data_IF_859820402471
#
_entry.id   IF_859820402471
#
_cell.length_a   1.000
_cell.length_b   1.000
_cell.length_c   1.000
_cell.angle_alpha   90.00
_cell.angle_beta   90.00
_cell.angle_gamma   90.00
#
_symmetry.space_group_name_H-M   'P 1'
#
loop_
_entity.id
_entity.type
_entity.pdbx_description
1 polymer ?
#
# COMPACT_ATOMS: atom_id res chain seq x y z
N UNK A 1 24.21 -66.76 18.36
CA UNK A 1 23.83 -65.69 17.11
C UNK A 1 22.87 -65.07 18.34
N UNK A 2 22.98 -63.49 18.35
CA UNK A 2 22.12 -62.70 19.20
C UNK A 2 21.94 -61.55 18.06
N UNK A 3 20.73 -61.60 17.37
CA UNK A 3 20.60 -60.35 16.83
C UNK A 3 20.26 -59.60 17.65
N UNK A 4 20.56 -58.27 17.55
CA UNK A 4 20.60 -57.09 18.04
C UNK A 4 19.51 -56.05 17.24
N UNK A 5 18.13 -55.78 17.20
CA UNK A 5 17.53 -54.91 16.83
C UNK A 5 17.64 -53.29 16.94
N UNK A 6 18.32 -52.34 16.02
CA UNK A 6 18.43 -51.14 16.53
C UNK A 6 16.78 -50.32 15.93
N UNK A 7 16.01 -49.78 16.71
CA UNK A 7 14.80 -49.16 16.41
C UNK A 7 15.39 -47.80 16.46
N UNK A 8 15.69 -46.83 15.55
CA UNK A 8 15.60 -45.77 14.94
C UNK A 8 14.07 -45.06 15.13
N UNK A 9 14.37 -44.33 16.88
CA UNK A 9 13.20 -43.11 16.70
C UNK A 9 13.59 -42.20 16.00
N UNK A 10 12.58 -41.86 14.49
CA UNK A 10 12.82 -40.62 13.95
C UNK A 10 11.98 -39.63 14.71
N UNK A 11 12.65 -38.41 15.21
CA UNK A 11 11.98 -37.37 16.29
C UNK A 11 11.34 -36.86 14.91
N UNK A 12 10.25 -36.23 14.15
CA UNK A 12 9.94 -35.38 13.91
C UNK A 12 10.01 -34.28 14.69
N UNK A 13 10.62 -33.56 14.33
CA UNK A 13 10.53 -31.89 14.85
C UNK A 13 9.50 -31.39 14.26
N UNK A 14 8.44 -31.13 14.34
CA UNK A 14 7.60 -29.96 14.04
C UNK A 14 8.19 -28.36 14.13
N UNK A 15 9.03 -27.70 13.50
CA UNK A 15 9.15 -26.63 13.56
C UNK A 15 7.82 -25.50 13.68
N UNK A 16 7.42 -25.53 14.55
CA UNK A 16 6.50 -24.55 14.41
C UNK A 16 6.85 -22.82 14.15
N UNK A 17 7.29 -22.83 13.00
CA UNK A 17 7.08 -21.12 12.91
C UNK A 17 5.86 -20.45 13.09
N UNK A 18 5.86 -19.95 14.36
CA UNK A 18 5.14 -18.71 15.02
C UNK A 18 6.26 -17.17 14.54
N UNK A 19 5.97 -17.43 13.09
CA UNK A 19 6.80 -16.15 12.28
C UNK A 19 5.09 -15.32 12.28
N UNK A 20 4.85 -13.70 12.91
CA UNK A 20 4.51 -12.87 12.54
C UNK A 20 4.00 -12.80 11.15
N UNK A 21 3.22 -13.33 10.64
CA UNK A 21 3.01 -14.02 9.21
C UNK A 21 2.92 -12.74 8.48
N UNK A 22 3.53 -11.95 7.82
CA UNK A 22 3.22 -11.17 6.60
C UNK A 22 2.53 -11.69 5.51
N UNK A 23 1.56 -10.98 5.42
CA UNK A 23 0.09 -11.24 4.98
C UNK A 23 0.19 -11.15 3.33
N UNK A 24 0.38 -11.49 2.74
CA UNK A 24 0.48 -10.99 1.48
C UNK A 24 -0.74 -11.32 0.49
N UNK A 25 -1.14 -11.19 -0.56
CA UNK A 25 -2.51 -10.95 -1.18
C UNK A 25 -2.75 -12.08 -2.40
N UNK A 26 -1.58 -12.36 -2.76
CA UNK A 26 -1.85 -13.15 -3.85
C UNK A 26 -1.39 -15.03 -3.20
N UNK A 27 -2.87 -15.05 -2.68
CA UNK A 27 -3.56 -16.27 -1.79
C UNK A 27 -3.59 -17.71 -2.11
N UNK A 28 -3.59 -17.54 -3.47
CA UNK A 28 -3.86 -18.87 -4.85
C UNK A 28 -2.51 -18.94 -4.93
N UNK A 29 -1.31 -18.04 -5.28
CA UNK A 29 -0.20 -18.20 -5.57
C UNK A 29 0.04 -18.19 -7.75
N UNK A 30 -0.84 -18.05 -8.09
CA UNK A 30 -0.78 -17.68 -9.73
C UNK A 30 -0.13 -16.15 -10.21
N UNK A 31 0.36 -15.05 -9.52
CA UNK A 31 1.26 -14.38 -9.72
C UNK A 31 0.01 -13.08 -9.88
N UNK A 32 -1.07 -13.00 -9.75
CA UNK A 32 -2.17 -12.17 -9.82
C UNK A 32 -3.06 -11.75 -8.84
N UNK A 33 -3.20 -10.76 -8.05
CA UNK A 33 -3.67 -9.96 -7.44
C UNK A 33 -4.66 -9.35 -7.48
N UNK A 34 -5.95 -10.12 -7.37
CA UNK A 34 -7.48 -9.55 -7.77
C UNK A 34 -7.89 -8.59 -6.43
N UNK A 35 -8.48 -7.44 -6.34
CA UNK A 35 -9.35 -6.93 -5.56
C UNK A 35 -9.99 -7.36 -4.17
N UNK A 36 -10.53 -8.69 -4.71
CA UNK A 36 -10.82 -9.57 -3.66
C UNK A 36 -9.64 -10.32 -2.82
N UNK A 37 -8.88 -10.62 -3.26
CA UNK A 37 -7.48 -10.71 -2.62
C UNK A 37 -6.94 -9.73 -1.76
N UNK A 38 -6.47 -8.75 -2.50
CA UNK A 38 -6.41 -7.40 -1.44
C UNK A 38 -6.90 -7.06 -0.43
N UNK A 39 -8.67 -6.76 -0.43
CA UNK A 39 -9.16 -7.17 0.35
C UNK A 39 -9.41 -7.92 1.46
N UNK A 40 -9.27 -9.18 1.06
CA UNK A 40 -9.24 -10.14 2.10
C UNK A 40 -8.03 -10.16 2.81
N UNK A 41 -6.91 -9.90 2.12
CA UNK A 41 -5.96 -9.22 3.30
C UNK A 41 -5.81 -8.46 4.05
N UNK A 42 -6.03 -7.06 3.54
CA UNK A 42 -6.55 -6.20 4.54
C UNK A 42 -7.48 -6.36 5.72
N UNK A 43 -8.26 -7.31 5.34
CA UNK A 43 -9.23 -8.27 6.46
C UNK A 43 -8.48 -8.87 7.15
N UNK A 44 -8.14 -9.46 7.01
CA UNK A 44 -7.20 -10.92 8.05
C UNK A 44 -6.09 -9.74 8.95
N UNK A 45 -4.99 -8.87 7.93
CA UNK A 45 -4.77 -7.75 8.52
C UNK A 45 -5.47 -6.98 9.99
N UNK A 46 -6.86 -6.86 9.65
CA UNK A 46 -8.01 -6.07 10.29
C UNK A 46 -7.73 -5.38 11.70
N UNK A 47 -7.10 -6.60 12.38
CA UNK A 47 -7.18 -6.17 14.23
C UNK A 47 -6.65 -4.46 14.33
N UNK A 48 -5.11 -4.14 13.93
CA UNK A 48 -4.59 -3.08 14.02
C UNK A 48 -4.75 -1.74 13.03
N UNK A 49 -5.09 -2.12 12.02
CA UNK A 49 -4.67 -0.94 10.84
C UNK A 49 -6.44 -0.69 9.92
N UNK A 50 -7.71 -1.40 10.95
CA UNK A 50 -8.72 -0.74 10.67
C UNK A 50 -8.95 0.73 11.36
N UNK A 51 -9.19 1.63 10.36
CA UNK A 51 -8.92 3.63 11.23
C UNK A 51 -10.59 3.29 11.87
N UNK A 52 -10.42 3.98 13.12
CA UNK A 52 -11.09 4.35 13.54
C UNK A 52 -12.15 5.20 12.92
N UNK A 53 -13.25 5.61 13.14
CA UNK A 53 -13.85 6.89 12.74
C UNK A 53 -13.74 8.06 13.36
N UNK A 54 -13.58 9.23 12.92
CA UNK A 54 -13.36 10.62 13.60
C UNK A 54 -12.79 11.78 12.28
N UNK A 55 -12.77 12.48 13.24
CA UNK A 55 -12.06 13.87 12.15
C UNK A 55 -10.43 13.59 11.81
N UNK A 56 -10.15 13.77 11.11
CA UNK A 56 -8.85 13.20 10.05
C UNK A 56 -8.31 14.61 9.75
N UNK A 57 -6.87 14.79 9.76
CA UNK A 57 -5.96 15.88 9.06
C UNK A 57 -5.56 14.89 7.82
N UNK A 58 -5.29 15.40 6.79
CA UNK A 58 -4.53 14.60 5.59
C UNK A 58 -3.67 15.55 5.17
N UNK A 59 -2.36 15.29 4.96
CA UNK A 59 -1.05 16.11 4.50
C UNK A 59 -0.34 15.60 3.96
N UNK A 60 -0.89 15.92 2.01
CA UNK A 60 0.27 15.87 0.78
C UNK A 60 1.33 16.41 0.64
N UNK A 61 2.44 15.82 0.32
CA UNK A 61 3.51 16.53 0.41
C UNK A 61 4.72 15.97 -0.97
N UNK A 62 4.94 16.87 -2.09
CA UNK A 62 5.78 16.36 -3.19
C UNK A 62 7.09 16.49 -2.54
N UNK A 63 7.65 15.18 -2.62
CA UNK A 63 8.95 14.82 -2.05
C UNK A 63 9.96 15.26 -3.37
N UNK A 64 9.99 14.71 -4.28
CA UNK A 64 10.30 14.90 -5.43
C UNK A 64 10.14 14.99 -6.62
N UNK A 65 10.21 15.44 -7.45
CA UNK A 65 9.79 15.06 -8.82
C UNK A 65 10.68 15.37 -10.33
N UNK A 66 10.97 14.48 -10.88
CA UNK A 66 11.68 14.74 -11.97
C UNK A 66 11.21 14.64 -13.32
N UNK A 67 11.61 15.48 -14.52
CA UNK A 67 10.79 15.43 -15.34
C UNK A 67 12.00 15.71 -16.60
N UNK A 68 12.19 14.93 -17.65
CA UNK A 68 13.14 15.18 -17.95
C UNK A 68 13.30 16.51 -19.56
N UNK A 69 13.73 17.68 -19.82
CA UNK A 69 13.65 18.92 -20.21
C UNK A 69 13.10 19.77 -19.61
N UNK A 70 12.28 19.04 -17.96
CA UNK A 70 11.81 20.53 -17.40
C UNK A 70 12.59 21.41 -16.93
N UNK A 71 12.23 22.98 -16.52
CA UNK A 71 12.84 23.60 -15.80
C UNK A 71 13.24 23.27 -14.94
N UNK A 72 14.00 23.33 -13.94
CA UNK A 72 14.06 23.13 -12.33
C UNK A 72 12.79 23.63 -11.81
N UNK A 73 12.69 25.34 -12.17
CA UNK A 73 10.89 25.64 -11.27
C UNK A 73 10.02 24.92 -11.73
N UNK A 74 9.39 23.99 -12.70
CA UNK A 74 8.76 22.94 -12.39
C UNK A 74 8.25 22.64 -11.15
N UNK A 75 9.16 22.04 -10.65
CA UNK A 75 9.12 20.66 -9.81
C UNK A 75 8.68 21.76 -8.33
N UNK A 76 9.43 23.03 -7.96
CA UNK A 76 8.99 23.67 -7.16
C UNK A 76 7.71 24.47 -7.36
N UNK A 77 7.14 24.27 -8.64
CA UNK A 77 5.00 25.23 -8.85
C UNK A 77 4.41 23.65 -8.66
N UNK A 78 5.15 22.86 -9.03
CA UNK A 78 4.27 21.39 -8.62
C UNK A 78 4.15 21.25 -7.15
N UNK A 79 5.86 21.60 -6.64
CA UNK A 79 5.13 21.47 -4.85
C UNK A 79 4.34 22.49 -4.13
N UNK A 80 4.29 23.15 -4.81
CA UNK A 80 3.38 24.33 -4.66
C UNK A 80 1.74 24.37 -4.56
N UNK A 81 1.86 23.43 -5.69
CA UNK A 81 0.54 23.07 -6.13
C UNK A 81 -0.05 21.67 -5.44
N UNK A 82 0.69 20.79 -4.84
CA UNK A 82 0.64 19.83 -4.60
C UNK A 82 0.62 19.35 -3.12
N UNK A 83 1.62 20.02 -2.83
CA UNK A 83 1.78 20.36 -1.04
C UNK A 83 -0.15 20.57 -0.66
N UNK A 84 -0.16 19.98 0.27
CA UNK A 84 -1.71 20.86 0.71
C UNK A 84 -2.19 19.77 1.86
N UNK A 85 -3.09 20.51 3.34
CA UNK A 85 -3.08 20.01 3.99
C UNK A 85 -5.00 20.26 4.35
N UNK A 86 -5.96 19.15 4.57
CA UNK A 86 -6.90 18.67 4.17
C UNK A 86 -7.73 18.12 5.94
N UNK A 87 -8.94 18.45 5.86
CA UNK A 87 -9.76 17.44 6.91
C UNK A 87 -10.46 17.13 6.81
N UNK A 88 -10.91 16.03 7.04
CA UNK A 88 -12.44 15.16 6.47
C UNK A 88 -12.89 14.72 7.64
N UNK A 89 -13.86 14.30 7.85
CA UNK A 89 -14.99 13.31 8.97
C UNK A 89 -14.54 11.94 8.01
N UNK A 90 -14.08 10.66 8.84
CA UNK A 90 -14.18 9.46 8.49
C UNK A 90 -15.46 9.04 8.97
N UNK A 91 -16.83 9.01 8.56
CA UNK A 91 -17.85 8.08 9.50
C UNK A 91 -17.63 7.00 9.67
N UNK A 92 -18.58 6.14 10.26
CA UNK A 92 -18.12 4.87 11.23
C UNK A 92 -18.59 3.78 9.38
N UNK A 93 -19.55 4.16 9.00
CA UNK A 93 -19.77 3.52 7.51
C UNK A 93 -18.81 3.96 6.22
N UNK A 94 -17.94 4.79 6.22
CA UNK A 94 -17.13 5.12 5.19
C UNK A 94 -15.30 4.47 6.18
N UNK A 95 -15.27 4.12 7.61
CA UNK A 95 -14.56 3.40 8.15
C UNK A 95 -14.46 2.04 8.10
N UNK A 96 -15.85 1.57 7.50
CA UNK A 96 -16.11 0.09 7.70
C UNK A 96 -15.46 -0.65 6.00
N UNK A 97 -15.75 0.45 4.64
CA UNK A 97 -15.58 0.65 3.75
C UNK A 97 -14.57 0.91 3.11
N UNK A 98 -13.56 1.57 3.79
CA UNK A 98 -12.41 2.73 3.56
C UNK A 98 -11.50 2.11 2.61
N UNK A 99 -11.07 0.70 2.77
CA UNK A 99 -9.75 0.07 2.27
C UNK A 99 -10.80 -0.25 1.10
N UNK A 100 -12.06 -1.03 1.16
CA UNK A 100 -12.98 -1.38 0.10
C UNK A 100 -12.94 -0.64 -1.23
N UNK A 101 -13.04 1.14 -0.39
CA UNK A 101 -13.51 1.74 -1.78
C UNK A 101 -12.58 2.25 -2.29
N UNK A 102 -11.58 2.23 -1.93
CA UNK A 102 -10.04 3.15 -2.06
C UNK A 102 -9.43 1.48 -3.14
N UNK A 103 -9.51 0.55 -3.09
CA UNK A 103 -9.00 -0.07 -3.51
C UNK A 103 -9.69 -0.01 -4.80
N UNK A 104 -10.84 -0.57 -5.07
CA UNK A 104 -12.01 -0.44 -6.01
C UNK A 104 -11.59 1.00 -7.14
N UNK A 105 -11.59 2.08 -6.20
CA UNK A 105 -11.54 2.99 -7.00
C UNK A 105 -9.76 3.62 -7.79
N UNK A 106 -9.02 2.91 -6.95
CA UNK A 106 -7.53 2.67 -7.29
C UNK A 106 -7.37 1.74 -8.55
N UNK A 107 -7.93 0.74 -8.96
CA UNK A 107 -7.91 0.09 -9.97
C UNK A 107 -9.48 -0.09 -10.59
N UNK A 108 -8.73 1.70 -11.84
CA UNK A 108 -9.17 1.47 -12.65
C UNK A 108 -8.84 0.45 -13.93
N UNK A 109 -9.87 -0.11 -14.74
CA UNK A 109 -9.55 -1.03 -15.56
C UNK A 109 -7.65 -0.90 -16.34
N UNK A 110 -7.15 0.14 -15.96
CA UNK A 110 -5.63 0.33 -16.40
C UNK A 110 -4.39 0.19 -14.96
N UNK A 111 -4.59 -0.19 -14.18
CA UNK A 111 -3.57 -0.42 -13.37
C UNK A 111 -3.83 -2.00 -12.65
N UNK A 112 -2.99 -2.71 -12.66
CA UNK A 112 -2.84 -4.13 -11.75
C UNK A 112 -2.14 -3.99 -11.06
N UNK A 113 -2.19 -5.07 -10.03
CA UNK A 113 -1.65 -5.30 -8.44
C UNK A 113 -0.47 -6.23 -8.80
N UNK A 114 0.53 -5.85 -8.81
CA UNK A 114 1.69 -7.06 -8.70
C UNK A 114 1.82 -7.07 -7.82
N UNK A 115 2.09 -6.67 -5.82
CA UNK A 115 2.43 -7.29 -5.27
C UNK A 115 1.24 -6.38 -4.11
N UNK A 116 1.00 -7.24 -2.97
CA UNK A 116 0.34 -6.56 -1.85
C UNK A 116 0.92 -7.11 -0.41
N UNK A 117 1.68 -6.23 0.57
CA UNK A 117 1.45 -6.87 1.66
C UNK A 117 1.51 -6.34 2.83
N UNK A 118 1.09 -6.89 4.31
CA UNK A 118 0.72 -5.97 5.18
C UNK A 118 1.36 -7.30 6.38
N UNK A 119 2.17 -6.28 7.30
CA UNK A 119 2.92 -6.88 8.37
C UNK A 119 2.50 -5.72 9.57
N UNK A 120 2.14 -6.27 10.80
CA UNK A 120 1.98 -5.48 11.94
C UNK A 120 1.80 -3.53 11.56
N UNK A 121 0.66 -3.65 10.46
CA UNK A 121 0.79 -2.36 9.89
C UNK A 121 1.70 -1.74 8.90
N UNK A 122 2.56 -2.39 8.65
CA UNK A 122 3.57 -1.88 8.00
C UNK A 122 3.31 -2.30 6.68
N UNK A 123 2.74 -1.42 5.18
CA UNK A 123 2.12 -1.90 4.45
C UNK A 123 2.87 -1.43 3.33
N UNK A 124 3.27 -1.97 1.79
CA UNK A 124 3.90 -2.56 1.11
C UNK A 124 2.97 -2.82 -0.46
N UNK A 125 2.40 -2.19 -1.48
CA UNK A 125 2.62 -2.49 -2.64
C UNK A 125 3.04 -1.33 -3.66
N UNK A 126 3.07 -2.43 -5.02
CA UNK A 126 3.28 -2.56 -6.47
C UNK A 126 2.29 -2.30 -6.77
N UNK A 127 2.34 -1.79 -8.25
CA UNK A 127 1.27 -1.75 -9.02
C UNK A 127 1.70 -1.08 -10.17
N UNK A 128 1.36 -1.90 -11.32
CA UNK A 128 1.57 -1.21 -12.58
C UNK A 128 0.04 -1.04 -13.56
N UNK A 129 0.43 0.55 -13.87
CA UNK A 129 -0.78 1.32 -14.87
C UNK A 129 -0.43 1.33 -15.94
N UNK A 130 -1.45 1.46 -16.81
CA UNK A 130 -1.17 1.06 -18.25
C UNK A 130 -1.99 2.74 -18.67
N UNK A 131 -1.09 3.76 -19.24
CA UNK A 131 -1.83 5.11 -19.25
C UNK A 131 -2.37 5.31 -20.46
N UNK A 132 -2.96 5.72 -21.88
CA UNK A 132 -3.02 5.96 -22.74
C UNK A 132 -1.94 7.36 -23.17
N UNK A 133 -1.53 7.93 -22.40
CA UNK A 133 -0.81 9.02 -22.57
C UNK A 133 0.24 8.77 -21.90
N UNK A 134 1.25 7.86 -21.45
CA UNK A 134 2.16 7.52 -20.65
C UNK A 134 2.56 6.25 -21.12
N UNK A 135 3.67 5.48 -21.62
CA UNK A 135 3.91 4.48 -21.31
C UNK A 135 3.79 4.03 -20.11
N UNK A 136 3.74 2.38 -19.66
CA UNK A 136 3.65 1.77 -18.43
C UNK A 136 4.25 2.88 -17.13
N UNK A 137 3.29 2.89 -16.26
CA UNK A 137 3.93 3.64 -14.82
C UNK A 137 3.60 2.79 -13.82
N UNK A 138 4.86 2.54 -12.97
CA UNK A 138 4.98 1.83 -12.07
C UNK A 138 4.65 2.94 -10.83
N UNK A 139 3.73 2.33 -10.08
CA UNK A 139 3.33 2.93 -8.70
C UNK A 139 4.26 1.75 -7.51
N UNK A 140 5.33 2.17 -6.53
CA UNK A 140 5.69 1.83 -5.10
C UNK A 140 4.49 2.52 -4.04
N UNK A 141 3.83 2.03 -3.27
CA UNK A 141 3.59 2.73 -2.05
C UNK A 141 4.02 2.33 -0.57
N UNK A 142 4.25 2.40 0.26
CA UNK A 142 5.59 1.62 1.04
C UNK A 142 4.99 2.93 2.37
N UNK A 143 4.65 1.94 3.79
CA UNK A 143 4.54 3.03 4.85
C UNK A 143 3.68 2.34 5.77
N UNK A 144 3.22 3.32 6.55
CA UNK A 144 3.09 1.88 7.91
C UNK A 144 1.27 2.94 8.52
N UNK A 145 0.66 2.12 8.44
CA UNK A 145 -1.19 2.23 9.23
C UNK A 145 -1.21 1.97 10.52
N UNK A 146 -2.29 2.06 11.02
CA UNK A 146 -2.48 2.40 12.65
C UNK A 146 -4.14 2.63 12.23
N UNK A 147 -4.98 2.08 13.69
CA UNK A 147 -6.33 2.67 13.75
C UNK A 147 -6.78 4.26 13.19
N UNK A 148 -5.71 5.22 13.92
CA UNK A 148 -5.70 6.26 14.02
C UNK A 148 -4.61 7.26 13.19
N UNK A 149 -3.83 6.75 12.26
CA UNK A 149 -2.51 7.25 11.33
C UNK A 149 -2.51 6.62 10.19
N UNK A 150 -1.43 7.41 9.23
CA UNK A 150 -1.08 6.54 8.03
C UNK A 150 -0.25 7.75 8.06
N UNK A 151 1.25 6.43 7.75
CA UNK A 151 1.86 7.68 6.80
C UNK A 151 2.86 6.69 5.74
N UNK A 152 2.53 7.38 4.71
CA UNK A 152 2.54 5.84 3.17
C UNK A 152 3.65 7.22 2.62
N UNK A 153 4.49 6.61 1.56
CA UNK A 153 5.19 7.28 0.59
C UNK A 153 4.61 6.39 -0.49
N UNK A 154 4.49 7.13 -1.72
CA UNK A 154 4.15 6.74 -2.97
C UNK A 154 5.46 7.21 -3.93
N UNK A 155 6.04 6.37 -4.42
CA UNK A 155 7.12 6.51 -5.36
C UNK A 155 5.96 6.29 -6.87
N UNK A 156 6.18 7.08 -7.84
CA UNK A 156 6.04 6.85 -9.16
C UNK A 156 7.05 6.98 -10.04
N UNK A 157 7.25 5.90 -11.28
CA UNK A 157 8.41 5.94 -12.29
C UNK A 157 7.23 5.59 -13.46
N UNK A 158 7.60 6.33 -14.78
CA UNK A 158 6.82 6.33 -15.58
C UNK A 158 7.77 7.02 -17.24
N UNK A 159 7.57 6.37 -18.30
CA UNK A 159 7.67 7.30 -19.37
C UNK A 159 7.23 8.24 -19.85
N UNK A 160 7.07 9.31 -20.49
CA UNK A 160 6.52 10.54 -21.17
C UNK A 160 6.86 10.63 -22.20
N UNK A 161 5.82 10.36 -23.66
CA UNK A 161 6.24 9.94 -24.85
C UNK A 161 7.41 11.33 -25.06
N UNK A 162 8.40 11.33 -25.84
CA UNK A 162 9.11 12.34 -26.16
C UNK A 162 10.02 13.55 -25.25
N UNK A 163 9.30 13.07 -24.07
CA UNK A 163 9.98 14.09 -22.56
C UNK A 163 11.25 13.10 -21.87
N UNK A 164 10.73 11.65 -21.80
CA UNK A 164 11.57 10.89 -21.59
C UNK A 164 10.70 10.30 -19.86
N UNK A 165 11.67 9.62 -19.33
CA UNK A 165 11.49 9.40 -17.85
C UNK A 165 11.14 9.98 -16.39
N UNK A 166 9.75 10.19 -16.23
CA UNK A 166 9.46 10.98 -15.29
C UNK A 166 9.78 10.15 -13.89
N UNK A 167 10.06 10.78 -13.02
CA UNK A 167 9.97 10.02 -11.89
C UNK A 167 9.26 11.30 -10.47
N UNK A 168 8.40 10.46 -9.77
CA UNK A 168 7.47 11.88 -8.56
C UNK A 168 7.35 10.67 -7.44
N UNK A 169 7.54 11.04 -6.04
CA UNK A 169 7.48 11.03 -5.30
C UNK A 169 6.84 11.50 -3.73
N UNK A 170 5.88 10.99 -3.49
CA UNK A 170 4.88 11.75 -2.81
C UNK A 170 4.89 11.07 -1.48
N UNK A 171 4.61 12.01 -0.29
CA UNK A 171 4.13 11.36 1.05
C UNK A 171 2.51 11.83 1.51
N UNK A 172 2.37 11.36 2.12
CA UNK A 172 0.30 10.85 2.71
C UNK A 172 0.88 11.32 3.54
N UNK A 173 0.54 11.86 5.01
CA UNK A 173 0.35 11.81 6.25
C UNK A 173 -1.14 12.23 6.82
N UNK A 174 -1.79 11.08 7.57
CA UNK A 174 -3.27 11.18 7.85
C UNK A 174 -3.02 10.55 9.38
N UNK A 175 -3.80 12.13 10.14
CA UNK A 175 -3.50 11.86 11.66
C UNK A 175 -5.23 12.01 12.03
N UNK A 176 -6.04 10.96 12.76
CA UNK A 176 -6.60 11.59 13.60
C UNK A 176 -6.83 12.67 14.56
N UNK A 177 -7.38 13.93 14.60
CA UNK A 177 -7.31 14.65 15.11
C UNK A 177 -8.75 14.99 16.08
N UNK A 178 -9.74 14.19 15.97
CA UNK A 178 -10.57 14.20 17.21
C UNK A 178 -11.88 13.37 16.49
N UNK A 179 -13.07 13.86 17.03
CA UNK A 179 -14.70 13.23 16.45
C UNK A 179 -14.90 14.31 15.56
N UNK A 180 -15.76 13.74 14.73
CA UNK A 180 -16.48 14.69 13.69
C UNK A 180 -17.65 15.60 14.20
N UNK A 181 -16.79 17.24 13.66
CA UNK A 181 -18.28 17.71 14.19
C UNK A 181 -19.39 17.75 13.51
N UNK A 182 -20.30 18.11 14.31
CA UNK A 182 -21.64 17.96 13.78
C UNK A 182 -22.33 18.85 13.06
#
# INVERSE_FOLDING_TARGET
MRFLMCTALAALALTACGGSGEIEADANGDGTITDSEAIAAIEKASGDVKPLPGQYSTTITLIEASIPGAPPEMAQMMGQAMNRTSEHCLTPEMAERGFEDSIKKGQNEACTIDSFSIDDGDVAMAMTCSEAEMADVSVNLNGKVTATSSDMIMAMDGTIPELGAMQMKMGFKQERIGECSS
#
